data_IF_206618222146
#
_entry.id   IF_206618222146
#
_cell.length_a   1.000
_cell.length_b   1.000
_cell.length_c   1.000
_cell.angle_alpha   90.00
_cell.angle_beta   90.00
_cell.angle_gamma   90.00
#
_symmetry.space_group_name_H-M   'P 1'
#
loop_
_entity.id
_entity.type
_entity.pdbx_description
1 polymer ?
#
# COMPACT_ATOMS: atom_id res chain seq x y z
N UNK A 1 -76.45 -21.28 -9.94
CA UNK A 1 -76.04 -21.59 -8.67
C UNK A 1 -74.37 -22.30 -8.39
N UNK A 2 -73.38 -21.47 -8.77
CA UNK A 2 -71.93 -22.35 -8.66
C UNK A 2 -71.74 -23.43 -7.74
N UNK A 3 -71.40 -24.06 -7.70
CA UNK A 3 -71.08 -25.23 -6.04
C UNK A 3 -69.69 -24.50 -4.80
N UNK A 4 -70.38 -24.48 -4.05
CA UNK A 4 -69.39 -23.91 -2.72
C UNK A 4 -68.02 -24.19 -3.13
N UNK A 5 -68.12 -25.69 -3.82
CA UNK A 5 -66.37 -26.86 -4.05
C UNK A 5 -65.65 -26.06 -5.05
N UNK A 6 -66.46 -25.61 -6.06
CA UNK A 6 -65.26 -24.79 -7.57
C UNK A 6 -64.99 -23.27 -6.97
N UNK A 7 -65.50 -22.50 -6.26
CA UNK A 7 -65.18 -21.35 -5.10
C UNK A 7 -63.49 -22.28 -4.08
N UNK A 8 -63.43 -22.85 -3.50
CA UNK A 8 -62.84 -23.31 -2.63
C UNK A 8 -61.67 -24.15 -3.74
N UNK A 9 -61.60 -24.69 -4.47
CA UNK A 9 -60.75 -25.40 -5.64
C UNK A 9 -60.03 -23.88 -6.25
N UNK A 10 -60.61 -22.99 -6.63
CA UNK A 10 -60.01 -22.00 -6.99
C UNK A 10 -59.31 -20.77 -6.15
N UNK A 11 -59.37 -20.96 -4.82
CA UNK A 11 -58.83 -20.33 -3.86
C UNK A 11 -57.82 -20.95 -3.85
N UNK A 12 -57.99 -22.49 -3.48
CA UNK A 12 -56.40 -23.44 -3.48
C UNK A 12 -55.60 -23.24 -4.78
N UNK A 13 -55.57 -23.15 -5.99
CA UNK A 13 -55.13 -22.79 -6.57
C UNK A 13 -54.43 -21.61 -6.95
N UNK A 14 -55.08 -20.34 -6.56
CA UNK A 14 -54.56 -18.84 -6.09
C UNK A 14 -53.33 -19.08 -5.14
N UNK A 15 -53.82 -19.51 -4.18
CA UNK A 15 -52.84 -20.12 -2.85
C UNK A 15 -51.14 -20.77 -3.51
N UNK A 16 -51.74 -21.62 -4.23
CA UNK A 16 -50.50 -22.35 -4.83
C UNK A 16 -49.46 -21.78 -5.76
N UNK A 17 -50.01 -20.84 -6.86
CA UNK A 17 -49.70 -20.18 -7.51
C UNK A 17 -48.63 -19.13 -6.54
N UNK A 18 -49.18 -18.32 -5.71
CA UNK A 18 -48.74 -17.39 -4.83
C UNK A 18 -47.79 -18.06 -4.15
N UNK A 19 -48.03 -19.38 -3.33
CA UNK A 19 -46.62 -19.92 -3.03
C UNK A 19 -45.62 -20.20 -3.93
N UNK A 20 -45.61 -20.59 -5.27
CA UNK A 20 -44.84 -20.93 -5.98
C UNK A 20 -43.89 -19.90 -6.36
N UNK A 21 -44.30 -18.43 -6.63
CA UNK A 21 -44.16 -17.68 -7.28
C UNK A 21 -42.95 -16.79 -5.67
N UNK A 22 -42.94 -17.23 -4.34
CA UNK A 22 -42.58 -16.72 -3.51
C UNK A 22 -41.52 -17.49 -3.44
N UNK A 23 -41.18 -18.81 -3.63
CA UNK A 23 -40.23 -19.63 -3.81
C UNK A 23 -39.59 -19.45 -5.10
N UNK A 24 -39.68 -19.26 -6.15
CA UNK A 24 -38.95 -18.76 -7.36
C UNK A 24 -38.34 -17.51 -7.19
N UNK A 25 -39.11 -16.90 -6.14
CA UNK A 25 -37.88 -15.52 -6.15
C UNK A 25 -36.96 -15.76 -4.76
N UNK A 26 -37.18 -16.32 -3.71
CA UNK A 26 -36.20 -17.01 -2.68
C UNK A 26 -35.15 -18.10 -3.51
N UNK A 27 -35.61 -18.41 -4.69
CA UNK A 27 -34.31 -18.76 -5.62
C UNK A 27 -33.62 -18.54 -6.03
N UNK A 28 -34.30 -17.58 -7.09
CA UNK A 28 -33.60 -16.65 -7.47
C UNK A 28 -32.94 -15.50 -6.80
N UNK A 29 -32.96 -15.20 -5.32
CA UNK A 29 -32.28 -14.81 -4.56
C UNK A 29 -30.91 -15.59 -3.84
N UNK A 30 -31.36 -16.21 -3.56
CA UNK A 30 -30.46 -17.30 -3.27
C UNK A 30 -28.92 -17.22 -4.21
N UNK A 31 -29.39 -17.73 -5.63
CA UNK A 31 -28.77 -17.56 -6.60
C UNK A 31 -27.88 -16.52 -7.35
N UNK A 32 -28.26 -15.47 -6.83
CA UNK A 32 -27.50 -14.18 -6.97
C UNK A 32 -27.05 -13.58 -5.73
N UNK A 33 -27.09 -14.18 -4.45
CA UNK A 33 -26.14 -14.28 -3.78
C UNK A 33 -24.74 -15.35 -3.82
N UNK A 34 -24.81 -16.64 -4.06
CA UNK A 34 -24.34 -17.55 -4.52
C UNK A 34 -23.32 -16.63 -5.64
N UNK A 35 -23.93 -16.82 -6.83
CA UNK A 35 -22.87 -15.85 -8.14
C UNK A 35 -22.09 -14.65 -7.44
N UNK A 36 -22.60 -13.60 -6.49
CA UNK A 36 -22.17 -12.79 -5.81
C UNK A 36 -21.13 -13.02 -5.28
N UNK A 37 -20.83 -14.22 -4.30
CA UNK A 37 -19.93 -14.97 -3.45
C UNK A 37 -18.70 -15.53 -4.24
N UNK A 38 -19.43 -16.31 -5.73
CA UNK A 38 -18.29 -16.47 -6.30
C UNK A 38 -17.63 -15.61 -7.44
N UNK A 39 -18.24 -14.63 -7.58
CA UNK A 39 -17.47 -13.69 -8.19
C UNK A 39 -16.61 -12.64 -7.05
N UNK A 40 -16.52 -12.67 -5.85
CA UNK A 40 -15.92 -12.43 -5.07
C UNK A 40 -14.72 -13.20 -4.79
N UNK A 41 -15.12 -14.29 -4.57
CA UNK A 41 -13.74 -15.08 -4.71
C UNK A 41 -12.86 -15.36 -6.18
N UNK A 42 -13.77 -14.85 -7.13
CA UNK A 42 -12.53 -15.06 -8.16
C UNK A 42 -12.07 -14.01 -8.49
N UNK A 43 -12.66 -12.63 -7.97
CA UNK A 43 -11.93 -11.77 -7.83
C UNK A 43 -10.38 -11.75 -6.57
N UNK A 44 -10.44 -12.04 -5.80
CA UNK A 44 -9.65 -12.34 -4.61
C UNK A 44 -8.38 -13.41 -5.31
N UNK A 45 -8.57 -14.21 -6.22
CA UNK A 45 -8.05 -15.05 -6.92
C UNK A 45 -7.39 -14.22 -7.98
N UNK A 46 -7.94 -13.41 -8.65
CA UNK A 46 -7.34 -12.69 -10.01
C UNK A 46 -6.30 -11.99 -9.29
N UNK A 47 -6.90 -11.05 -7.98
CA UNK A 47 -5.97 -10.38 -7.10
C UNK A 47 -4.27 -10.70 -6.85
N UNK A 48 -4.71 -12.08 -6.35
CA UNK A 48 -3.69 -13.13 -5.85
C UNK A 48 -2.62 -13.08 -6.93
N UNK A 49 -3.12 -13.64 -7.91
CA UNK A 49 -2.42 -14.49 -9.09
C UNK A 49 -1.69 -12.94 -10.15
N UNK A 50 -2.25 -11.88 -9.93
CA UNK A 50 -1.89 -10.04 -10.25
C UNK A 50 -0.49 -10.37 -9.27
N UNK A 51 -0.68 -10.35 -8.53
CA UNK A 51 0.72 -9.92 -6.97
C UNK A 51 1.52 -11.02 -7.10
N UNK A 52 1.20 -12.29 -7.62
CA UNK A 52 2.25 -12.98 -8.02
C UNK A 52 3.03 -12.68 -9.04
N UNK A 53 2.04 -12.80 -9.83
CA UNK A 53 3.26 -12.10 -11.77
C UNK A 53 3.93 -11.17 -11.78
N UNK A 54 3.17 -10.15 -10.29
CA UNK A 54 4.26 -8.85 -10.43
C UNK A 54 5.21 -9.16 -9.20
N UNK A 55 5.37 -10.09 -8.56
CA UNK A 55 6.82 -10.44 -7.33
C UNK A 55 7.60 -11.22 -8.58
N UNK A 56 7.13 -12.02 -9.36
CA UNK A 56 7.99 -13.03 -10.30
C UNK A 56 8.67 -12.09 -11.20
N UNK A 57 7.99 -10.98 -11.79
CA UNK A 57 8.31 -10.33 -12.61
C UNK A 57 9.25 -9.37 -11.96
N UNK A 58 9.31 -8.68 -10.63
CA UNK A 58 10.15 -8.32 -9.23
C UNK A 58 11.64 -9.01 -9.51
N UNK A 59 11.20 -9.90 -9.00
CA UNK A 59 12.61 -10.81 -8.96
C UNK A 59 13.35 -11.31 -9.93
N UNK A 60 12.80 -11.53 -10.76
CA UNK A 60 13.03 -11.78 -12.28
C UNK A 60 13.83 -10.57 -12.95
N UNK A 61 13.78 -9.35 -12.90
CA UNK A 61 14.16 -8.09 -12.92
C UNK A 61 15.30 -8.05 -11.72
N UNK A 62 15.59 -8.36 -10.65
CA UNK A 62 16.92 -8.14 -9.93
C UNK A 62 17.68 -8.55 -10.58
N UNK A 63 18.66 -7.83 -10.30
CA UNK A 63 20.08 -7.44 -10.81
C UNK A 63 20.44 -8.34 -10.10
N UNK A 64 21.38 -9.99 -10.67
CA UNK A 64 21.79 -10.61 -9.44
C UNK A 64 22.94 -10.59 -9.17
N UNK A 65 23.69 -10.19 -10.25
CA UNK A 65 25.30 -10.73 -10.62
C UNK A 65 25.99 -9.18 -10.48
N UNK A 66 25.40 -7.32 -10.04
CA UNK A 66 26.42 -6.77 -9.75
C UNK A 66 26.32 -5.51 -8.84
N UNK A 67 25.23 -5.49 -7.74
CA UNK A 67 25.12 -4.64 -7.02
C UNK A 67 26.45 -3.74 -6.92
N UNK A 68 26.31 -2.29 -7.09
CA UNK A 68 27.94 -1.22 -6.75
C UNK A 68 28.18 -2.32 -4.87
N UNK A 69 29.70 -2.07 -4.88
CA UNK A 69 29.96 -2.20 -3.45
C UNK A 69 29.59 -1.36 -2.22
N UNK A 70 29.01 -1.89 -1.47
CA UNK A 70 28.13 -1.07 -0.49
C UNK A 70 26.29 -1.30 -0.47
N UNK A 71 25.94 -1.86 -1.59
CA UNK A 71 24.44 -1.79 -1.62
C UNK A 71 24.45 -3.46 -1.26
N UNK A 72 23.01 -3.85 -0.75
CA UNK A 72 22.11 -4.75 -0.46
C UNK A 72 20.72 -4.10 -1.04
N UNK A 73 20.40 -5.72 -1.77
CA UNK A 73 19.32 -5.84 -2.51
C UNK A 73 17.81 -6.43 -1.30
N UNK A 74 17.26 -5.76 -0.90
CA UNK A 74 16.23 -6.57 0.19
C UNK A 74 14.45 -6.94 -0.90
N UNK A 75 14.37 -8.14 -0.64
CA UNK A 75 12.93 -8.54 -1.39
C UNK A 75 11.98 -8.55 -0.44
N UNK A 76 10.65 -8.25 -0.54
CA UNK A 76 9.59 -7.88 -0.03
C UNK A 76 8.85 -8.57 -0.84
N UNK A 77 8.53 -9.55 -0.29
CA UNK A 77 7.50 -10.97 -0.55
C UNK A 77 6.14 -10.39 -0.24
N UNK A 78 5.40 -9.57 0.56
CA UNK A 78 4.34 -9.07 1.17
C UNK A 78 4.65 -7.73 1.30
N UNK A 79 3.70 -6.63 1.57
CA UNK A 79 3.36 -5.26 1.85
C UNK A 79 4.65 -5.18 3.09
N UNK A 80 5.68 -4.07 2.50
CA UNK A 80 6.77 -3.82 3.98
C UNK A 80 6.30 -2.50 4.20
N UNK A 81 5.90 -1.37 4.94
CA UNK A 81 5.61 -0.51 5.87
C UNK A 81 6.75 0.74 6.04
N UNK A 82 6.50 1.94 5.30
CA UNK A 82 7.97 2.63 5.15
C UNK A 82 7.03 4.12 5.54
N UNK A 83 8.21 4.90 5.49
CA UNK A 83 7.92 6.88 5.98
C UNK A 83 8.60 7.15 4.83
N UNK A 84 8.02 8.04 3.89
CA UNK A 84 8.75 9.46 3.10
C UNK A 84 8.66 10.38 3.22
N UNK A 85 9.53 11.26 3.38
CA UNK A 85 8.96 12.96 3.34
C UNK A 85 9.03 13.65 1.72
N UNK A 86 7.97 14.14 1.55
CA UNK A 86 7.98 15.02 0.14
C UNK A 86 8.06 16.41 0.50
N UNK A 87 7.93 17.08 -0.47
CA UNK A 87 7.68 18.20 -0.87
C UNK A 87 6.39 18.66 -1.15
N UNK A 88 5.41 19.84 -0.34
CA UNK A 88 4.13 20.33 -0.68
C UNK A 88 4.37 21.97 -2.05
N UNK A 89 3.78 21.46 -3.15
CA UNK A 89 3.94 22.63 -4.09
C UNK A 89 2.69 23.04 -4.82
N UNK A 90 1.74 23.83 -3.80
CA UNK A 90 0.47 23.98 -4.59
C UNK A 90 -0.10 23.25 -3.37
N UNK A 91 -1.40 22.46 -4.46
CA UNK A 91 -1.93 21.20 -3.97
C UNK A 91 -1.47 19.89 -4.31
N UNK A 92 -0.79 19.69 -4.80
CA UNK A 92 0.01 18.47 -5.00
C UNK A 92 1.56 18.25 -4.55
N UNK A 93 1.63 16.99 -3.66
CA UNK A 93 3.08 16.72 -3.34
C UNK A 93 3.92 16.17 -4.22
N UNK A 94 5.05 16.38 -3.92
CA UNK A 94 6.55 16.35 -5.10
C UNK A 94 7.29 15.91 -4.29
N UNK A 95 8.53 14.93 -4.80
CA UNK A 95 9.82 14.30 -4.56
C UNK A 95 10.73 15.57 -4.05
N UNK A 96 11.47 15.43 -2.84
CA UNK A 96 12.16 16.47 -2.70
C UNK A 96 13.26 16.72 -3.17
N UNK A 97 13.57 15.58 -3.97
CA UNK A 97 14.51 14.92 -4.94
C UNK A 97 14.81 15.64 -5.86
N UNK A 98 14.00 15.60 -6.53
CA UNK A 98 13.81 15.93 -7.98
C UNK A 98 12.93 16.86 -8.55
N UNK A 99 11.57 17.04 -7.37
CA UNK A 99 11.05 18.64 -7.57
C UNK A 99 9.79 18.31 -8.48
N UNK A 100 9.68 16.84 -9.27
CA UNK A 100 8.98 16.84 -10.10
C UNK A 100 7.92 15.81 -9.85
N UNK A 101 8.45 14.62 -9.25
CA UNK A 101 7.87 13.28 -8.90
C UNK A 101 6.73 13.27 -8.51
N UNK A 102 5.22 13.60 -8.84
CA UNK A 102 4.06 13.62 -7.84
C UNK A 102 3.82 12.03 -7.33
N UNK A 103 3.21 12.68 -5.44
CA UNK A 103 3.19 11.50 -5.25
C UNK A 103 1.47 12.23 -4.70
N UNK A 104 0.46 10.94 -4.65
CA UNK A 104 -1.31 10.78 -4.85
C UNK A 104 -1.18 9.90 -3.53
N UNK A 105 -2.57 9.70 -3.08
CA UNK A 105 -2.80 8.93 -2.15
C UNK A 105 -3.49 7.89 -3.22
N UNK A 106 -3.20 6.56 -2.68
CA UNK A 106 -3.67 4.95 -3.11
C UNK A 106 -2.95 5.02 -4.57
N UNK A 107 -2.20 5.69 -5.48
CA UNK A 107 -1.10 5.45 -6.36
C UNK A 107 0.05 4.88 -6.29
N UNK A 108 -0.09 3.80 -7.00
CA UNK A 108 1.65 2.37 -7.11
C UNK A 108 2.38 3.68 -7.76
N UNK A 109 3.55 3.91 -7.82
CA UNK A 109 4.42 4.67 -8.46
C UNK A 109 5.74 3.77 -8.37
N UNK A 110 6.93 3.93 -10.18
CA UNK A 110 7.96 2.84 -9.86
C UNK A 110 8.83 3.83 -10.03
N UNK A 111 9.92 3.80 -9.25
CA UNK A 111 11.17 4.31 -9.26
C UNK A 111 11.75 4.84 -10.69
N UNK A 112 12.14 5.84 -10.56
CA UNK A 112 12.84 6.01 -12.09
C UNK A 112 14.28 5.06 -12.11
N UNK A 113 14.80 4.16 -13.15
CA UNK A 113 16.05 3.31 -12.85
C UNK A 113 16.67 4.23 -13.39
N UNK A 114 17.85 4.32 -12.88
CA UNK A 114 19.22 4.60 -13.30
C UNK A 114 20.21 4.14 -14.52
N UNK A 115 21.48 4.53 -14.41
CA UNK A 115 22.35 3.60 -14.98
C UNK A 115 22.40 2.21 -14.52
N UNK A 116 22.57 1.49 -15.44
CA UNK A 116 22.07 -0.33 -15.11
C UNK A 116 20.92 -0.76 -14.82
N UNK A 117 19.73 -0.23 -15.07
CA UNK A 117 18.75 -0.53 -14.04
C UNK A 117 18.89 -0.64 -12.69
N UNK A 118 19.40 -0.10 -12.26
CA UNK A 118 19.75 0.30 -10.49
C UNK A 118 18.85 1.23 -10.48
N UNK A 119 18.22 1.38 -9.00
CA UNK A 119 17.85 2.61 -8.57
C UNK A 119 18.83 3.74 -8.02
N UNK A 120 18.77 5.48 -8.93
CA UNK A 120 20.23 5.56 -8.35
C UNK A 120 19.41 6.85 -7.20
N UNK A 121 19.58 6.54 -6.06
CA UNK A 121 19.68 6.50 -4.93
C UNK A 121 19.16 8.21 -4.71
N UNK A 122 19.68 9.05 -5.59
CA UNK A 122 19.62 10.06 -5.89
C UNK A 122 18.30 10.72 -6.84
N UNK A 123 17.94 9.67 -6.99
CA UNK A 123 16.71 9.74 -8.02
C UNK A 123 15.18 8.71 -7.78
N UNK A 124 15.64 8.11 -6.54
CA UNK A 124 15.01 7.37 -5.82
C UNK A 124 13.84 7.80 -4.78
N UNK A 125 12.57 7.03 -4.53
CA UNK A 125 12.06 6.65 -3.49
C UNK A 125 12.55 6.47 -1.89
N UNK A 126 12.94 7.70 -1.15
CA UNK A 126 13.77 7.22 0.34
C UNK A 126 12.65 7.33 1.46
N UNK A 127 12.79 6.17 1.57
CA UNK A 127 11.98 5.98 2.81
C UNK A 127 12.87 5.06 3.89
N UNK A 128 11.78 5.54 4.92
CA UNK A 128 12.87 4.86 6.53
C UNK A 128 11.67 3.92 6.97
N UNK A 129 12.47 3.13 7.81
CA UNK A 129 11.70 2.11 8.35
C UNK A 129 10.08 2.69 9.29
N UNK A 130 10.97 4.41 9.98
CA UNK A 130 10.52 4.79 11.30
C UNK A 130 10.28 6.21 10.92
N UNK A 131 8.94 6.55 11.04
CA UNK A 131 8.69 8.26 11.17
C UNK A 131 9.68 9.02 11.47
N UNK A 132 10.16 8.77 12.87
CA UNK A 132 11.52 9.86 13.41
C UNK A 132 12.92 9.79 12.23
N UNK A 133 13.46 8.20 11.93
CA UNK A 133 14.38 8.72 11.30
C UNK A 133 13.84 8.89 9.78
N UNK A 134 12.79 8.91 9.13
CA UNK A 134 12.43 10.08 7.91
C UNK A 134 12.73 11.49 8.53
N UNK A 135 12.15 11.94 9.28
CA UNK A 135 12.02 13.49 9.42
C UNK A 135 13.51 13.85 10.08
N UNK A 136 14.38 13.25 10.53
CA UNK A 136 15.92 13.32 10.95
C UNK A 136 16.84 12.85 9.59
N UNK A 137 16.40 12.24 8.42
CA UNK A 137 17.09 12.14 7.24
C UNK A 137 17.51 13.41 6.74
N UNK A 138 19.14 13.48 6.61
CA UNK A 138 19.41 14.44 5.72
C UNK A 138 18.86 14.45 4.02
N UNK A 139 18.83 15.39 3.52
CA UNK A 139 18.75 15.10 2.21
C UNK A 139 20.01 15.56 1.25
N UNK A 140 20.14 14.95 0.14
CA UNK A 140 20.91 15.19 -0.94
C UNK A 140 21.07 16.45 -1.14
N UNK A 141 22.39 17.46 -1.32
CA UNK A 141 22.83 18.82 -1.61
C UNK A 141 21.95 18.71 -3.04
N UNK A 142 21.72 17.83 -4.02
CA UNK A 142 21.39 18.28 -4.94
C UNK A 142 20.10 18.37 -4.78
N UNK A 143 19.02 17.97 -3.76
CA UNK A 143 17.44 18.02 -3.67
C UNK A 143 16.88 19.20 -4.37
N UNK A 144 15.93 19.35 -5.23
CA UNK A 144 15.68 20.70 -5.77
C UNK A 144 14.40 21.34 -4.97
N UNK A 145 13.82 20.70 -4.18
CA UNK A 145 12.39 20.95 -3.52
C UNK A 145 12.83 21.79 -2.01
N UNK A 146 14.22 21.57 -1.75
CA UNK A 146 14.34 21.93 0.17
C UNK A 146 13.53 23.13 0.64
N UNK A 147 13.49 23.87 0.07
CA UNK A 147 12.43 25.51 0.15
C UNK A 147 11.07 25.03 0.41
N UNK A 148 10.66 23.88 -0.08
CA UNK A 148 9.11 23.73 0.40
C UNK A 148 8.46 23.13 1.17
N UNK A 149 7.30 23.83 1.75
CA UNK A 149 7.00 22.82 3.32
C UNK A 149 6.92 21.44 2.68
N UNK A 150 6.99 20.69 3.83
CA UNK A 150 7.61 19.18 3.91
C UNK A 150 6.22 18.40 4.72
N UNK A 151 6.09 16.93 4.16
CA UNK A 151 4.87 16.28 4.48
C UNK A 151 5.79 15.05 4.38
N UNK A 152 4.98 14.47 5.70
CA UNK A 152 5.45 13.31 5.93
C UNK A 152 4.15 11.92 5.25
N UNK A 153 4.61 11.47 4.27
CA UNK A 153 3.97 10.16 4.00
C UNK A 153 3.73 9.03 4.78
N UNK A 154 3.14 7.94 4.90
CA UNK A 154 2.72 6.28 5.00
C UNK A 154 3.10 6.05 3.77
N UNK A 155 3.74 5.00 3.20
CA UNK A 155 3.71 4.12 2.19
C UNK A 155 3.84 2.48 2.23
N UNK A 156 3.24 1.96 1.26
CA UNK A 156 3.70 0.68 1.44
C UNK A 156 4.63 0.19 0.24
N UNK A 157 5.29 -0.68 -0.09
CA UNK A 157 6.03 -0.94 -1.09
C UNK A 157 6.05 -2.86 -1.01
N UNK A 158 6.23 -3.10 -2.42
CA UNK A 158 6.26 -4.77 -2.41
C UNK A 158 7.43 -4.88 -3.48
N UNK A 159 7.82 -5.82 -3.63
CA UNK A 159 9.35 -6.31 -4.37
C UNK A 159 10.71 -6.05 -3.88
N UNK A 160 11.23 -5.26 -4.81
CA UNK A 160 13.07 -5.13 -4.29
C UNK A 160 13.24 -3.76 -3.70
N UNK A 161 13.98 -3.74 -2.87
CA UNK A 161 14.43 -2.20 -2.26
C UNK A 161 15.93 -2.72 -2.12
N UNK A 162 16.20 -1.07 -1.91
CA UNK A 162 18.00 -1.25 -2.01
C UNK A 162 18.47 -0.45 -0.64
N UNK A 163 19.40 -1.03 -0.30
CA UNK A 163 19.73 0.15 1.19
C UNK A 163 21.13 0.19 0.94
N UNK A 164 21.64 1.57 1.11
CA UNK A 164 23.13 1.86 0.84
C UNK A 164 23.80 1.27 2.44
N UNK A 165 24.94 0.98 2.28
CA UNK A 165 26.42 1.10 3.43
C UNK A 165 27.23 2.21 3.38
N UNK A 166 27.52 3.19 4.48
CA UNK A 166 28.14 3.60 4.68
C UNK A 166 29.24 3.52 4.90
N UNK A 167 30.71 3.76 4.07
CA UNK A 167 32.15 3.81 4.81
C UNK A 167 32.47 5.43 5.04
N UNK A 168 32.91 5.62 6.01
CA UNK A 168 33.88 6.63 6.43
C UNK A 168 34.33 6.44 7.52
N UNK A 169 35.94 6.65 7.44
CA UNK A 169 36.96 6.31 8.25
C UNK A 169 37.20 4.83 9.20
N UNK A 170 36.83 4.36 7.91
CA UNK A 170 36.91 2.85 8.70
C UNK A 170 35.82 2.07 9.54
N UNK A 171 34.90 2.59 9.36
CA UNK A 171 33.46 2.82 10.56
C UNK A 171 32.54 2.09 9.19
N UNK A 172 31.88 1.33 9.06
CA UNK A 172 30.72 0.71 8.64
C UNK A 172 29.36 0.25 8.88
N UNK A 173 28.65 0.94 8.32
CA UNK A 173 26.94 1.34 9.06
C UNK A 173 26.01 1.51 8.09
N UNK A 174 24.97 0.16 7.95
CA UNK A 174 24.08 0.68 6.95
C UNK A 174 23.00 1.99 7.47
N UNK A 175 22.67 2.56 6.18
CA UNK A 175 22.70 4.28 6.17
C UNK A 175 21.06 3.65 6.89
N UNK A 176 19.76 3.04 6.94
CA UNK A 176 19.20 2.99 7.16
C UNK A 176 17.95 3.76 6.02
N UNK A 177 18.53 4.11 4.92
CA UNK A 177 17.73 4.73 3.69
C UNK A 177 17.77 3.86 2.79
N UNK A 178 16.58 3.52 2.69
CA UNK A 178 16.03 2.56 1.81
C UNK A 178 15.20 2.69 0.22
N UNK A 179 15.74 2.92 -0.80
CA UNK A 179 15.10 2.84 -2.14
C UNK A 179 14.32 2.01 -2.59
N UNK A 180 12.99 2.41 -2.63
CA UNK A 180 12.28 1.66 -2.92
C UNK A 180 11.31 1.40 -4.64
N UNK A 181 11.44 0.08 -4.89
CA UNK A 181 11.51 0.30 -6.64
C UNK A 181 10.31 0.48 -7.00
N UNK A 182 8.73 0.22 -6.57
CA UNK A 182 7.37 0.23 -6.03
C UNK A 182 7.00 0.53 -4.72
N UNK A 183 6.02 1.87 -4.77
CA UNK A 183 5.88 2.04 -3.66
C UNK A 183 4.55 2.64 -3.86
N UNK A 184 3.09 2.21 -2.86
CA UNK A 184 1.70 2.64 -2.96
C UNK A 184 1.79 3.81 -1.63
N UNK A 185 1.22 5.35 -1.97
CA UNK A 185 1.25 6.17 -0.84
C UNK A 185 -0.09 5.91 -0.19
N UNK A 186 -0.11 5.60 1.10
CA UNK A 186 -1.17 4.88 2.15
C UNK A 186 -1.84 5.82 2.70
N UNK A 187 -1.14 6.82 3.38
CA UNK A 187 -1.51 7.85 3.46
C UNK A 187 -0.50 9.27 3.93
N UNK A 188 -1.42 10.52 4.15
CA UNK A 188 -0.89 11.45 4.64
C UNK A 188 -0.29 11.29 5.97
N UNK A 189 0.53 12.15 6.52
CA UNK A 189 1.01 12.12 7.82
C UNK A 189 1.33 13.84 8.35
N UNK A 190 0.38 14.64 8.44
CA UNK A 190 0.76 15.98 8.51
C UNK A 190 0.84 16.38 10.09
N UNK A 191 1.07 15.98 10.74
CA UNK A 191 1.54 16.11 12.37
C UNK A 191 2.90 15.78 12.47
N UNK A 192 3.93 15.59 11.80
CA UNK A 192 5.29 14.77 11.84
C UNK A 192 6.37 16.16 11.59
N UNK A 193 5.83 17.23 11.88
CA UNK A 193 6.36 18.50 11.03
C UNK A 193 6.07 19.88 12.52
N UNK A 194 5.38 19.56 13.56
CA UNK A 194 4.73 20.25 14.66
C UNK A 194 6.37 20.48 15.20
N UNK A 195 6.40 21.79 15.67
CA UNK A 195 8.03 21.87 16.57
C UNK A 195 7.77 21.59 17.82
N UNK A 196 6.77 20.88 18.35
CA UNK A 196 6.30 20.32 19.60
C UNK A 196 6.58 19.10 19.78
N UNK A 197 7.04 18.28 18.67
CA UNK A 197 6.76 17.13 19.07
C UNK A 197 8.33 15.99 20.22
N UNK A 198 8.53 16.83 20.90
CA UNK A 198 8.66 17.06 22.74
C UNK A 198 7.79 16.68 23.78
N UNK A 199 6.45 16.69 23.09
CA UNK A 199 5.82 16.08 24.39
C UNK A 199 6.03 14.56 24.41
N UNK A 200 5.98 13.98 25.69
CA UNK A 200 6.15 12.75 25.67
C UNK A 200 4.71 12.00 25.81
N UNK A 201 3.97 12.88 25.98
CA UNK A 201 2.59 12.55 26.13
C UNK A 201 1.80 11.77 24.58
N UNK A 202 2.31 11.68 23.71
CA UNK A 202 2.59 10.35 22.67
C UNK A 202 2.71 9.31 22.28
N UNK A 203 3.64 9.11 23.36
CA UNK A 203 4.31 7.36 23.54
C UNK A 203 3.55 7.14 24.65
N UNK A 204 2.22 7.19 24.92
CA UNK A 204 1.64 6.21 26.12
C UNK A 204 1.36 4.80 25.38
N UNK A 205 2.43 3.91 25.11
CA UNK A 205 2.28 2.63 24.53
C UNK A 205 2.07 2.37 26.11
N UNK A 206 0.77 2.00 26.92
CA UNK A 206 0.15 1.07 27.29
C UNK A 206 0.75 -0.26 28.11
N UNK A 207 1.67 -0.48 28.61
CA UNK A 207 2.36 -1.63 29.21
C UNK A 207 0.91 -2.18 30.18
N UNK A 208 0.37 -3.05 29.46
CA UNK A 208 -0.55 -3.63 30.68
C UNK A 208 -0.18 -5.06 30.44
N UNK A 209 0.78 -5.22 31.50
CA UNK A 209 1.56 -6.45 31.44
C UNK A 209 1.32 -6.61 33.40
N UNK A 210 -0.05 -7.08 33.95
CA UNK A 210 -0.50 -7.45 34.97
C UNK A 210 0.73 -8.37 36.05
N UNK A 211 0.83 -8.08 36.79
CA UNK A 211 1.60 -8.47 37.77
C UNK A 211 1.11 -9.76 38.15
N UNK A 212 1.54 -10.87 38.50
CA UNK A 212 0.97 -12.51 39.24
C UNK A 212 2.55 -12.72 39.94
#
# INVERSE_FOLDING_TARGET
MPSTLTHERARHARLRQAAERKLARFERQRAVRETSRELERLKDECAKQIAQIDDDRAHSLRPSWQLPPGFKCVHFAGQGEFYCVVACKGDAFVSVVDGETSFRLGSTLLTKRGALGWAPVDCCFLAYETPMKALEAPFPKTAKALTLPRVLLKVTTTGNAYEEHKRHGGVTRWTGKVALSRLTVTRVMTDAFRPDLRDPTFFRIRKSFGKA
#
